data_IF_752452478714
#
_entry.id   IF_752452478714
#
_cell.length_a   1.000
_cell.length_b   1.000
_cell.length_c   1.000
_cell.angle_alpha   90.00
_cell.angle_beta   90.00
_cell.angle_gamma   90.00
#
_symmetry.space_group_name_H-M   'P 1'
#
loop_
_entity.id
_entity.type
_entity.pdbx_description
1 polymer ?
#
# COMPACT_ATOMS: atom_id res chain seq x y z
N UNK A 1 -23.04 10.03 7.11
CA UNK A 1 -21.46 8.95 6.53
C UNK A 1 -21.01 10.28 6.19
N UNK A 2 -19.16 10.04 6.77
CA UNK A 2 -18.19 10.95 6.42
C UNK A 2 -17.22 10.04 5.71
N UNK A 3 -17.14 11.04 4.22
CA UNK A 3 -16.54 10.20 3.39
C UNK A 3 -15.10 11.23 3.38
N UNK A 4 -13.34 10.73 3.78
CA UNK A 4 -12.83 11.17 3.43
C UNK A 4 -11.77 11.17 2.19
N UNK A 5 -11.32 11.84 1.64
CA UNK A 5 -10.39 11.19 0.25
C UNK A 5 -8.91 12.46 0.61
N UNK A 6 -8.11 11.27 1.06
CA UNK A 6 -6.54 11.52 1.44
C UNK A 6 -5.95 10.83 0.27
N UNK A 7 -5.07 11.15 -0.06
CA UNK A 7 -4.13 11.34 -1.78
C UNK A 7 -2.54 11.97 -0.61
N UNK A 8 -1.48 11.03 -1.35
CA UNK A 8 -0.26 11.32 -1.05
C UNK A 8 0.71 10.67 -1.74
N UNK A 9 1.63 11.33 -2.39
CA UNK A 9 2.84 10.95 -3.51
C UNK A 9 4.00 11.47 -2.86
N UNK A 10 4.89 10.41 -2.99
CA UNK A 10 6.42 10.77 -3.43
C UNK A 10 7.68 10.28 -4.31
N UNK A 11 8.48 10.88 -4.38
CA UNK A 11 9.21 10.25 -5.51
C UNK A 11 9.76 9.13 -5.09
N UNK A 12 9.51 8.08 -5.63
CA UNK A 12 10.28 6.41 -5.38
C UNK A 12 11.75 6.63 -5.73
N UNK A 13 12.24 6.97 -6.52
CA UNK A 13 13.59 7.03 -7.18
C UNK A 13 14.14 8.57 -6.58
N UNK A 14 15.52 8.78 -5.36
CA UNK A 14 16.26 9.85 -5.16
C UNK A 14 17.54 10.05 -6.14
N UNK A 15 18.06 10.80 -5.95
CA UNK A 15 19.51 11.81 -6.13
C UNK A 15 20.62 10.48 -5.59
N UNK A 16 19.94 9.94 -4.46
CA UNK A 16 21.50 9.05 -3.28
C UNK A 16 21.90 8.09 -4.42
N UNK A 17 23.23 7.74 -5.04
CA UNK A 17 23.82 7.04 -5.81
C UNK A 17 23.77 5.58 -5.00
N UNK A 18 23.36 5.64 -3.10
CA UNK A 18 23.57 4.45 -2.18
C UNK A 18 22.22 3.65 -2.60
N UNK A 19 21.14 4.40 -2.96
CA UNK A 19 19.51 3.60 -2.86
C UNK A 19 19.60 2.78 -3.98
N UNK A 20 18.94 1.80 -4.49
CA UNK A 20 18.47 1.33 -5.44
C UNK A 20 17.65 1.99 -6.26
N UNK A 21 17.83 2.07 -7.81
CA UNK A 21 16.77 2.25 -8.45
C UNK A 21 15.80 1.25 -8.92
N UNK A 22 14.36 1.61 -8.63
CA UNK A 22 13.87 1.28 -8.71
C UNK A 22 12.47 1.51 -10.48
N UNK A 23 12.53 0.35 -11.07
CA UNK A 23 11.72 0.87 -12.28
C UNK A 23 10.16 0.79 -12.11
N UNK A 24 9.78 0.93 -13.06
CA UNK A 24 8.25 0.71 -12.91
C UNK A 24 7.50 -0.31 -12.88
N UNK A 25 8.44 -1.37 -13.83
CA UNK A 25 7.84 -2.24 -13.85
C UNK A 25 8.33 -3.41 -12.08
N UNK A 26 9.25 -3.11 -11.41
CA UNK A 26 9.40 -3.56 -10.47
C UNK A 26 8.80 -3.10 -9.34
N UNK A 27 8.34 -1.68 -9.52
CA UNK A 27 7.50 -1.35 -8.49
C UNK A 27 5.99 -1.52 -8.52
N UNK A 28 5.55 -1.69 -9.59
CA UNK A 28 4.01 -2.81 -10.02
C UNK A 28 4.06 -3.57 -9.54
N UNK A 29 5.40 -4.99 -9.81
CA UNK A 29 5.10 -6.60 -9.29
C UNK A 29 5.06 -6.10 -7.72
N UNK A 30 5.59 -5.25 -7.38
CA UNK A 30 6.19 -5.11 -5.88
C UNK A 30 4.59 -4.23 -5.09
N UNK A 31 3.89 -4.05 -6.12
CA UNK A 31 2.58 -3.75 -5.33
C UNK A 31 0.96 -4.76 -6.01
N UNK A 32 1.37 -5.65 -6.61
CA UNK A 32 0.72 -6.79 -7.17
C UNK A 32 1.18 -7.58 -5.93
N UNK A 33 2.44 -7.92 -5.49
CA UNK A 33 2.69 -8.52 -4.27
C UNK A 33 2.54 -8.39 -2.89
N UNK A 34 2.42 -7.00 -2.56
CA UNK A 34 1.70 -6.45 -1.61
C UNK A 34 0.15 -6.29 -1.24
N UNK A 35 -0.89 -6.67 -2.65
CA UNK A 35 -2.12 -6.51 -2.69
C UNK A 35 -2.38 -8.31 -1.87
N UNK A 36 -1.44 -8.95 -2.36
CA UNK A 36 -1.56 -10.97 -2.37
C UNK A 36 -0.65 -11.16 -0.95
N UNK A 37 0.23 -10.23 -0.26
CA UNK A 37 1.01 -10.84 0.60
C UNK A 37 1.50 -9.00 1.82
N UNK A 38 0.41 -9.31 2.35
CA UNK A 38 0.63 -7.20 2.85
C UNK A 38 1.39 -7.60 4.35
N UNK A 39 2.08 -8.84 4.51
CA UNK A 39 2.43 -9.03 5.63
C UNK A 39 3.93 -9.20 5.60
N UNK A 40 4.50 -9.20 4.20
CA UNK A 40 5.74 -8.99 3.26
C UNK A 40 6.24 -7.36 3.77
N UNK A 41 5.13 -6.90 3.75
CA UNK A 41 4.99 -5.04 3.64
C UNK A 41 4.89 -4.17 4.73
N UNK A 42 3.83 -4.90 5.75
CA UNK A 42 3.10 -4.25 6.91
C UNK A 42 2.96 -5.28 8.16
N UNK A 43 4.20 -5.09 9.16
CA UNK A 43 4.45 -6.09 10.06
C UNK A 43 3.23 -6.15 11.42
N UNK A 44 2.74 -5.00 11.21
CA UNK A 44 0.57 -5.15 11.40
C UNK A 44 -0.36 -6.55 10.67
N UNK A 45 0.34 -6.94 9.91
CA UNK A 45 -0.40 -7.87 9.11
C UNK A 45 0.65 -9.00 9.36
N UNK A 46 0.06 -10.38 10.15
CA UNK A 46 0.83 -11.50 10.19
C UNK A 46 0.31 -12.93 9.00
N UNK A 47 -1.21 -12.74 8.55
CA UNK A 47 -1.44 -14.14 7.24
C UNK A 47 -2.25 -12.90 6.62
N UNK A 48 -2.47 -13.30 5.29
CA UNK A 48 -3.54 -13.22 4.71
C UNK A 48 -3.83 -13.98 3.05
N UNK A 49 -4.63 -14.59 2.97
CA UNK A 49 -5.49 -15.48 1.88
C UNK A 49 -6.10 -14.58 0.93
N UNK A 50 -5.85 -14.98 -0.42
CA UNK A 50 -6.39 -14.97 -1.68
C UNK A 50 -7.78 -16.01 -1.44
N UNK A 51 -8.77 -15.65 -1.70
CA UNK A 51 -10.17 -16.09 -1.86
C UNK A 51 -11.08 -16.06 -3.08
N UNK A 52 -10.38 -15.21 -3.83
CA UNK A 52 -11.22 -14.65 -5.36
C UNK A 52 -10.26 -13.99 -5.97
N UNK A 53 -10.12 -14.36 -7.41
CA UNK A 53 -9.11 -13.79 -8.56
C UNK A 53 -9.82 -13.35 -9.39
N UNK A 54 -10.02 -12.30 -10.12
CA UNK A 54 -10.65 -11.74 -11.76
C UNK A 54 -10.02 -10.89 -12.24
N UNK A 55 -10.44 -10.93 -13.76
CA UNK A 55 -9.92 -9.52 -14.66
C UNK A 55 -8.24 -9.58 -14.75
N UNK A 56 -7.82 -11.14 -14.82
CA UNK A 56 -6.51 -11.16 -15.35
C UNK A 56 -5.57 -11.17 -13.81
N UNK A 57 -5.90 -10.71 -12.69
CA UNK A 57 -5.23 -11.01 -10.81
C UNK A 57 -5.82 -9.06 -11.19
N UNK A 58 -6.14 -8.31 -11.77
CA UNK A 58 -6.45 -6.79 -10.93
C UNK A 58 -7.57 -6.71 -10.61
N UNK A 59 -8.20 -8.29 -10.06
CA UNK A 59 -9.24 -7.91 -8.95
C UNK A 59 -8.77 -8.86 -7.81
N UNK A 60 -8.98 -8.48 -6.99
CA UNK A 60 -8.39 -9.67 -5.97
C UNK A 60 -9.40 -9.14 -4.73
N UNK A 61 -9.95 -10.49 -4.40
CA UNK A 61 -10.44 -10.50 -3.12
C UNK A 61 -9.68 -11.08 -1.60
N UNK A 62 -9.31 -10.80 -0.91
CA UNK A 62 -8.58 -11.57 0.08
C UNK A 62 -8.81 -11.36 1.30
N UNK A 63 -8.69 -12.06 2.07
CA UNK A 63 -9.12 -12.41 3.57
C UNK A 63 -7.77 -11.91 4.37
N UNK A 64 -7.31 -10.70 5.44
CA UNK A 64 -6.23 -10.33 5.86
C UNK A 64 -6.63 -10.48 7.39
N UNK A 65 -5.42 -11.07 7.96
CA UNK A 65 -5.37 -10.82 9.67
C UNK A 65 -4.12 -9.79 10.22
N UNK A 66 -4.70 -9.01 10.88
CA UNK A 66 -4.16 -8.39 11.67
C UNK A 66 -3.97 -8.64 13.02
N UNK A 67 -2.24 -8.92 13.57
CA UNK A 67 -1.36 -9.24 14.39
C UNK A 67 -2.71 -9.03 15.98
N UNK A 68 -2.74 -9.83 16.65
CA UNK A 68 -3.36 -9.65 18.04
C UNK A 68 -2.35 -8.66 18.87
N UNK A 69 -1.45 -8.53 18.79
CA UNK A 69 -0.51 -7.68 19.73
C UNK A 69 -0.52 -6.40 19.36
N UNK A 70 -1.07 -5.86 18.38
CA UNK A 70 -1.22 -4.65 18.16
C UNK A 70 -2.46 -3.80 18.55
N UNK A 71 -2.34 -3.95 20.48
CA UNK A 71 -3.25 -3.52 21.37
C UNK A 71 -4.05 -2.24 20.73
N UNK A 72 -3.54 -1.31 20.33
CA UNK A 72 -4.51 -0.18 20.05
C UNK A 72 -5.31 0.12 18.78
N UNK A 73 -5.04 -1.04 17.77
CA UNK A 73 -5.90 -1.45 16.97
C UNK A 73 -6.88 -1.69 17.19
N UNK A 74 -8.24 -1.30 16.50
CA UNK A 74 -9.93 -1.77 16.37
C UNK A 74 -9.73 -3.01 15.94
N UNK A 75 -8.85 -3.22 14.68
CA UNK A 75 -8.49 -4.69 13.76
C UNK A 75 -7.58 -5.55 14.84
N UNK A 76 -7.11 -5.70 15.88
CA UNK A 76 -6.43 -6.47 16.39
C UNK A 76 -6.29 -7.98 16.54
N UNK A 77 -6.13 -9.25 16.13
CA UNK A 77 -6.61 -10.41 16.33
C UNK A 77 -8.04 -10.42 15.18
N UNK A 78 -8.53 -9.60 14.09
CA UNK A 78 -9.56 -9.66 13.08
C UNK A 78 -8.96 -10.01 11.66
N UNK A 79 -10.04 -11.21 11.46
CA UNK A 79 -9.88 -11.02 9.72
C UNK A 79 -10.83 -9.98 9.11
N UNK A 80 -10.21 -9.59 8.37
CA UNK A 80 -11.21 -8.75 7.37
C UNK A 80 -10.94 -9.10 5.63
N UNK A 81 -12.03 -9.40 5.52
CA UNK A 81 -12.38 -9.54 3.90
C UNK A 81 -12.11 -8.16 3.27
N UNK A 82 -11.29 -8.00 1.95
CA UNK A 82 -11.01 -7.17 1.77
C UNK A 82 -11.03 -6.94 -0.17
N UNK A 83 -11.53 -6.15 -0.48
CA UNK A 83 -11.77 -6.18 -1.99
C UNK A 83 -10.58 -5.06 -2.60
N UNK A 84 -9.21 -5.82 -3.43
CA UNK A 84 -8.19 -5.00 -3.72
C UNK A 84 -8.65 -5.02 -5.45
N UNK A 85 -8.48 -3.63 -5.93
CA UNK A 85 -8.11 -3.12 -7.25
C UNK A 85 -7.01 -2.63 -7.98
N UNK A 86 -6.29 -3.24 -8.53
CA UNK A 86 -4.99 -2.91 -9.07
C UNK A 86 -5.28 -2.10 -10.36
N UNK A 87 -5.27 -0.89 -10.19
CA UNK A 87 -4.69 0.13 -11.28
C UNK A 87 -3.45 0.17 -11.52
N UNK A 88 -2.83 0.16 -12.64
CA UNK A 88 -1.74 0.57 -13.15
C UNK A 88 -1.78 1.93 -13.19
N UNK A 89 -0.52 2.68 -12.55
CA UNK A 89 -0.82 3.78 -12.25
C UNK A 89 -1.32 4.78 -13.62
N UNK A 90 -2.70 5.42 -13.56
CA UNK A 90 -3.29 6.11 -13.85
C UNK A 90 -4.03 7.47 -13.11
N UNK A 91 -3.17 8.64 -13.17
CA UNK A 91 -3.54 9.70 -12.38
C UNK A 91 -5.00 9.77 -13.25
N UNK A 92 -5.93 9.48 -11.83
CA UNK A 92 -7.48 10.66 -12.33
C UNK A 92 -8.23 10.99 -10.77
N UNK A 93 -8.14 12.41 -10.98
CA UNK A 93 -8.68 13.08 -10.27
C UNK A 93 -10.49 13.05 -10.24
N UNK A 94 -11.06 12.74 -8.99
CA UNK A 94 -12.30 13.29 -8.82
C UNK A 94 -12.96 14.58 -8.73
N UNK A 95 -13.61 15.11 -8.57
CA UNK A 95 -13.86 16.40 -7.46
C UNK A 95 -15.36 16.52 -6.97
N UNK A 96 -15.09 16.53 -5.62
CA UNK A 96 -16.55 17.23 -4.97
C UNK A 96 -16.81 17.01 -3.41
N UNK A 97 -16.09 17.78 -2.88
CA UNK A 97 -16.50 17.43 -1.62
C UNK A 97 -16.64 19.19 -0.51
N UNK A 98 -17.26 19.18 0.70
CA UNK A 98 -17.10 20.82 1.23
C UNK A 98 -16.39 20.11 2.43
N UNK A 99 -15.42 20.99 2.67
CA UNK A 99 -14.70 21.00 3.94
C UNK A 99 -15.22 21.65 5.46
N UNK A 100 -14.11 21.60 6.30
CA UNK A 100 -14.50 22.67 7.28
C UNK A 100 -15.16 22.40 9.09
N UNK A 101 -14.83 20.95 9.46
CA UNK A 101 -14.91 20.94 10.53
C UNK A 101 -13.93 20.73 11.49
N UNK A 102 -13.65 20.80 12.42
CA UNK A 102 -12.72 19.95 13.66
C UNK A 102 -12.05 18.95 13.51
N UNK A 103 -13.35 18.31 13.70
CA UNK A 103 -13.17 17.01 14.15
C UNK A 103 -13.03 15.98 12.16
N UNK A 104 -13.40 16.86 10.94
CA UNK A 104 -12.91 16.52 9.78
C UNK A 104 -11.19 16.93 9.53
N UNK A 105 -10.50 17.97 10.17
CA UNK A 105 -9.41 18.23 10.18
C UNK A 105 -8.68 17.16 10.91
N UNK A 106 -9.22 16.87 11.93
CA UNK A 106 -8.07 16.02 13.09
C UNK A 106 -7.68 14.83 12.53
N UNK A 107 -9.21 14.21 11.69
CA UNK A 107 -9.47 12.76 11.08
C UNK A 107 -8.59 12.88 9.51
N UNK A 108 -8.42 14.26 8.50
CA UNK A 108 -7.67 14.12 7.77
C UNK A 108 -6.12 13.92 7.86
N UNK A 109 -5.93 14.58 8.90
CA UNK A 109 -4.57 14.79 9.46
C UNK A 109 -3.67 13.30 10.05
N UNK A 110 -4.80 12.60 10.67
CA UNK A 110 -4.74 10.74 10.94
C UNK A 110 -4.24 10.20 9.87
N UNK A 111 -5.38 10.46 8.92
CA UNK A 111 -5.54 9.59 7.72
C UNK A 111 -4.23 10.20 7.04
N UNK A 112 -4.12 11.37 6.69
CA UNK A 112 -2.67 11.62 5.77
C UNK A 112 -1.76 11.04 6.19
N UNK A 113 -1.46 11.34 8.31
CA UNK A 113 -0.21 10.05 8.50
C UNK A 113 -0.26 9.21 8.03
N UNK A 114 -1.17 8.09 7.78
CA UNK A 114 -1.63 7.01 7.37
C UNK A 114 -1.12 6.93 6.27
N UNK A 115 -1.68 7.92 5.15
CA UNK A 115 -1.00 7.59 3.87
C UNK A 115 0.39 8.08 3.20
N UNK A 116 1.75 8.86 4.05
CA UNK A 116 2.37 8.74 3.81
C UNK A 116 3.23 8.13 4.57
N UNK A 117 2.89 7.39 5.65
CA UNK A 117 3.82 6.43 6.23
C UNK A 117 3.39 4.81 5.20
N UNK A 118 2.37 5.19 4.99
CA UNK A 118 1.92 3.59 3.88
C UNK A 118 2.94 3.62 2.60
N UNK A 119 2.94 4.67 2.24
CA UNK A 119 3.66 5.26 0.73
C UNK A 119 5.21 4.74 1.28
N UNK A 120 5.39 5.21 1.89
CA UNK A 120 7.26 5.31 2.46
C UNK A 120 7.76 3.82 2.55
N UNK A 121 6.39 3.42 3.90
CA UNK A 121 6.73 1.68 3.91
C UNK A 121 7.07 0.99 2.72
N UNK A 122 5.74 1.35 1.96
CA UNK A 122 6.25 0.22 0.99
C UNK A 122 7.12 0.50 -0.26
N UNK A 123 7.83 1.88 -0.52
CA UNK A 123 9.01 2.17 -1.23
C UNK A 123 10.39 1.58 -0.38
N UNK A 124 10.06 1.28 1.39
CA UNK A 124 11.16 0.82 1.74
C UNK A 124 11.52 -0.78 1.37
N UNK A 125 10.28 -1.77 1.31
CA UNK A 125 9.89 -2.75 1.07
C UNK A 125 10.48 -3.14 0.02
N UNK A 126 10.35 -2.71 -0.93
CA UNK A 126 10.43 -2.77 -2.64
C UNK A 126 11.88 -2.30 -2.68
N UNK A 127 13.11 -1.70 -1.67
CA UNK A 127 14.12 -1.77 -2.29
C UNK A 127 14.74 -2.85 -1.35
N UNK A 128 14.64 -3.01 -0.43
CA UNK A 128 14.77 -3.93 0.18
C UNK A 128 14.78 -5.77 -0.61
N UNK A 129 13.58 -5.91 -1.48
CA UNK A 129 12.86 -7.28 -1.64
C UNK A 129 14.21 -6.81 -3.48
N UNK A 130 14.12 -5.98 -3.74
CA UNK A 130 15.53 -5.67 -5.21
C UNK A 130 16.47 -5.68 -4.86
N UNK A 131 17.14 -5.27 -3.50
CA UNK A 131 18.10 -6.09 -3.21
C UNK A 131 18.62 -7.30 -2.91
N UNK A 132 17.38 -7.92 -2.26
CA UNK A 132 17.22 -9.76 -2.10
C UNK A 132 16.84 -10.29 -3.48
N UNK A 133 17.01 -9.51 -4.71
CA UNK A 133 17.09 -10.07 -6.35
C UNK A 133 15.14 -10.89 -6.59
N UNK A 134 14.09 -9.98 -5.55
CA UNK A 134 13.41 -11.22 -5.49
C UNK A 134 11.70 -9.99 -6.47
N UNK A 135 12.53 -9.11 -6.69
CA UNK A 135 12.02 -8.21 -8.07
C UNK A 135 11.87 -8.48 -9.67
N UNK A 136 12.85 -9.76 -9.65
CA UNK A 136 13.41 -9.96 -11.05
C UNK A 136 14.19 -9.58 -11.14
N UNK A 137 15.10 -9.82 -12.46
CA UNK A 137 16.69 -9.20 -12.76
C UNK A 137 16.88 -7.61 -12.76
N UNK A 138 17.76 -6.59 -12.83
CA UNK A 138 17.74 -5.57 -13.23
C UNK A 138 18.26 -5.53 -14.93
N UNK A 139 17.42 -5.19 -15.18
CA UNK A 139 17.89 -4.94 -17.08
C UNK A 139 19.16 -4.03 -16.95
N UNK A 140 20.02 -5.00 -17.33
CA UNK A 140 21.87 -4.41 -17.18
C UNK A 140 21.52 -3.66 -18.85
N UNK A 141 21.25 -2.06 -19.05
CA UNK A 141 21.70 -1.21 -19.92
C UNK A 141 23.00 -0.83 -19.64
#
# INVERSE_FOLDING_TARGET
MIVLNVAYSEPVNCSDPLTPILTQEQIWKGLEMKARRPQDFIPSFDDSRVVEERDDGSYIVREAHVASDLRESPMAGRWTREECRLYKPIMWKIHGIEPETKEAEKAQDDHMRIAVSSVQGTIRALRKLAEEGKLGARNKE
#
